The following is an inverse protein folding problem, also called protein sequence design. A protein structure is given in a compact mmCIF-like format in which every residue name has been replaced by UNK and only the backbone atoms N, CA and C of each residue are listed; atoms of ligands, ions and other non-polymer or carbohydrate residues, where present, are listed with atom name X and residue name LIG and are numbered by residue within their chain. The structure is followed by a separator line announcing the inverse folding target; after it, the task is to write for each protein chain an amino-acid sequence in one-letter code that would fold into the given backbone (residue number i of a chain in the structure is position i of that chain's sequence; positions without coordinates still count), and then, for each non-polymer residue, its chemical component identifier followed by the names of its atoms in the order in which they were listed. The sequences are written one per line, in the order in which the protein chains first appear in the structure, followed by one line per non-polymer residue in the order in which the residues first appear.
data_IF_722285117234
#
_entry.id   IF_722285117234
#
_cell.length_a   1.000
_cell.length_b   1.000
_cell.length_c   1.000
_cell.angle_alpha   90.00
_cell.angle_beta   90.00
_cell.angle_gamma   90.00
#
_symmetry.space_group_name_H-M   'P 1'
#
loop_
_entity.id
_entity.type
_entity.pdbx_description
1 polymer ?
#
# COMPACT_ATOMS: atom_id res chain seq x y z
N UNK A 1 -6.44 1.95 -19.77
CA UNK A 1 -6.93 2.34 -17.91
C UNK A 1 -6.78 1.44 -17.51
N UNK A 2 -6.09 1.05 -16.42
CA UNK A 2 -5.78 0.42 -15.66
C UNK A 2 -6.80 0.52 -14.30
N UNK A 3 -7.92 0.52 -13.70
CA UNK A 3 -8.95 0.65 -12.70
C UNK A 3 -8.05 -0.44 -11.76
N UNK A 4 -7.77 0.69 -10.57
CA UNK A 4 -6.77 -0.10 -9.12
C UNK A 4 -8.11 -1.08 -8.85
N UNK A 5 -7.85 -1.97 -8.91
CA UNK A 5 -9.16 -2.80 -8.05
C UNK A 5 -8.30 -2.88 -6.72
N UNK A 6 -9.95 -3.06 -5.92
CA UNK A 6 -9.49 -3.17 -4.49
C UNK A 6 -8.99 -4.47 -4.31
N UNK A 7 -7.75 -4.24 -3.23
CA UNK A 7 -6.79 -5.51 -3.39
C UNK A 7 -7.43 -6.89 -2.24
N UNK A 8 -8.49 -5.80 -0.97
CA UNK A 8 -8.77 -7.54 -0.72
C UNK A 8 -10.14 -7.94 -1.59
N UNK A 9 -11.07 -7.27 -2.36
CA UNK A 9 -11.95 -7.98 -3.29
C UNK A 9 -11.12 -8.83 -4.42
N UNK A 10 -9.99 -8.47 -5.04
CA UNK A 10 -9.47 -8.79 -6.14
C UNK A 10 -8.76 -10.35 -5.27
N UNK A 11 -8.07 -10.27 -4.36
CA UNK A 11 -7.49 -11.30 -3.30
C UNK A 11 -8.59 -12.39 -2.93
N UNK A 12 -9.29 -11.90 -2.54
CA UNK A 12 -11.30 -12.91 -2.56
C UNK A 12 -11.56 -13.91 -3.52
N UNK A 13 -11.57 -12.88 -5.09
CA UNK A 13 -11.90 -13.45 -6.38
C UNK A 13 -10.90 -14.26 -6.69
N UNK A 14 -9.96 -13.93 -6.73
CA UNK A 14 -8.74 -15.08 -6.32
C UNK A 14 -8.71 -16.70 -5.48
N UNK A 15 -8.93 -16.45 -4.41
CA UNK A 15 -8.67 -17.50 -3.13
C UNK A 15 -10.24 -18.23 -3.50
N UNK A 16 -11.47 -17.64 -4.37
CA UNK A 16 -12.28 -18.56 -4.54
C UNK A 16 -12.25 -19.14 -5.73
N UNK A 17 -11.33 -18.49 -6.64
CA UNK A 17 -11.00 -19.89 -8.05
C UNK A 17 -9.96 -20.80 -7.17
N UNK A 18 -9.62 -20.56 -5.94
CA UNK A 18 -8.41 -21.77 -5.29
C UNK A 18 -9.01 -22.19 -4.37
N UNK A 19 -10.35 -22.47 -3.76
CA UNK A 19 -10.58 -22.87 -2.58
C UNK A 19 -10.78 -24.46 -2.39
N UNK A 20 -10.97 -25.00 -3.62
CA UNK A 20 -10.85 -26.58 -3.49
C UNK A 20 -10.18 -27.11 -4.82
N UNK A 21 -9.44 -28.19 -4.46
CA UNK A 21 -8.47 -28.82 -5.35
C UNK A 21 -9.86 -30.33 -5.50
N UNK A 22 -10.15 -29.89 -7.24
CA UNK A 22 -10.43 -31.12 -7.99
C UNK A 22 -9.63 -32.27 -7.82
N UNK A 23 -10.70 -33.56 -7.28
CA UNK A 23 -10.44 -34.86 -7.53
C UNK A 23 -9.20 -35.13 -8.54
N UNK A 24 -8.27 -35.77 -7.84
CA UNK A 24 -7.05 -36.24 -8.98
C UNK A 24 -5.72 -35.29 -9.32
N UNK A 25 -6.22 -34.27 -8.66
CA UNK A 25 -5.63 -32.49 -8.67
C UNK A 25 -4.54 -32.47 -7.24
N UNK A 26 -3.58 -31.72 -7.64
CA UNK A 26 -2.57 -30.87 -6.38
C UNK A 26 -2.82 -29.42 -6.30
N UNK A 27 -2.27 -28.69 -5.54
CA UNK A 27 -2.46 -27.22 -6.05
C UNK A 27 -1.48 -26.52 -6.65
N UNK A 28 -0.55 -27.26 -7.33
CA UNK A 28 0.60 -26.61 -8.91
C UNK A 28 -0.71 -27.13 -9.86
N UNK A 29 -1.40 -28.36 -9.88
CA UNK A 29 -2.08 -28.41 -11.04
C UNK A 29 -3.57 -26.99 -11.17
N UNK A 30 -3.68 -27.26 -10.02
CA UNK A 30 -4.64 -25.79 -9.31
C UNK A 30 -4.85 -24.64 -9.92
N UNK A 31 -3.56 -23.92 -9.41
CA UNK A 31 -2.98 -22.64 -9.60
C UNK A 31 -2.01 -22.79 -10.66
N UNK A 32 -2.18 -23.42 -11.86
CA UNK A 32 -0.99 -23.87 -12.66
C UNK A 32 0.57 -23.52 -12.95
N UNK A 33 1.28 -23.77 -11.47
CA UNK A 33 2.24 -23.74 -11.10
C UNK A 33 3.39 -24.34 -11.31
N UNK A 34 2.83 -25.56 -12.19
CA UNK A 34 3.89 -26.61 -13.12
C UNK A 34 4.95 -25.67 -13.27
N UNK A 35 6.36 -26.61 -13.19
CA UNK A 35 7.85 -26.02 -13.50
C UNK A 35 7.72 -25.52 -14.88
N UNK A 36 8.06 -24.54 -15.20
CA UNK A 36 8.28 -23.75 -16.27
C UNK A 36 7.48 -22.70 -16.94
N UNK A 37 6.49 -22.69 -16.20
CA UNK A 37 5.37 -21.13 -16.41
C UNK A 37 5.41 -20.07 -15.52
N UNK A 38 6.12 -19.27 -16.44
CA UNK A 38 6.23 -17.87 -15.54
C UNK A 38 5.30 -16.85 -15.26
N UNK A 39 3.72 -16.98 -15.83
CA UNK A 39 2.66 -16.49 -16.03
C UNK A 39 1.90 -16.88 -14.62
N UNK A 40 1.90 -18.37 -14.07
CA UNK A 40 1.56 -18.83 -13.15
C UNK A 40 2.25 -18.45 -11.63
N UNK A 41 3.41 -18.06 -11.91
CA UNK A 41 4.78 -17.90 -10.72
C UNK A 41 4.16 -16.46 -10.75
N UNK A 42 4.20 -15.84 -11.57
CA UNK A 42 3.42 -13.75 -11.53
C UNK A 42 1.97 -14.25 -10.79
N UNK A 43 1.06 -14.85 -11.21
CA UNK A 43 0.16 -14.82 -10.85
C UNK A 43 -0.22 -15.90 -8.92
N UNK A 44 0.82 -15.66 -8.39
CA UNK A 44 1.06 -16.56 -6.82
C UNK A 44 1.89 -15.45 -6.53
N UNK A 45 3.01 -14.55 -7.08
CA UNK A 45 3.38 -13.50 -6.77
C UNK A 45 2.31 -12.31 -6.51
N UNK A 46 1.52 -12.23 -7.37
CA UNK A 46 0.31 -11.24 -7.47
C UNK A 46 -0.07 -11.14 -5.87
N UNK A 47 -0.91 -12.81 -5.64
CA UNK A 47 -1.66 -12.69 -4.95
C UNK A 47 -0.77 -12.61 -3.15
N UNK A 48 0.52 -12.64 -3.23
CA UNK A 48 0.96 -12.18 -1.88
C UNK A 48 1.25 -10.83 -1.99
N UNK A 49 1.08 -10.35 -3.39
CA UNK A 49 1.26 -8.57 -3.11
C UNK A 49 -0.37 -8.27 -2.73
N UNK A 50 -0.89 -8.67 -3.07
CA UNK A 50 -2.25 -8.44 -2.54
C UNK A 50 -2.77 -8.29 -1.15
N UNK A 51 -1.94 -9.64 -1.18
CA UNK A 51 -2.02 -9.82 0.93
C UNK A 51 -1.40 -8.46 1.58
N UNK A 52 -0.12 -8.36 0.94
CA UNK A 52 0.60 -7.33 1.81
C UNK A 52 -0.06 -6.07 1.72
N UNK A 53 -0.60 -5.66 0.60
CA UNK A 53 -1.04 -4.41 0.37
C UNK A 53 -2.55 -4.53 1.29
N UNK A 54 -3.36 -5.54 2.13
CA UNK A 54 -4.32 -5.87 2.58
C UNK A 54 -3.84 -5.61 4.22
N UNK A 55 -2.74 -6.35 4.35
CA UNK A 55 -2.21 -5.82 5.57
C UNK A 55 -1.87 -4.59 5.91
N UNK A 56 -1.01 -3.93 5.41
CA UNK A 56 -0.59 -2.44 4.68
C UNK A 56 -2.02 -1.84 5.14
N UNK A 57 -2.80 -1.99 5.17
CA UNK A 57 -4.17 -1.19 4.92
C UNK A 57 -4.79 -1.40 6.26
N UNK A 58 -5.13 -2.40 6.63
CA UNK A 58 -5.31 -2.91 8.23
C UNK A 58 -4.39 -2.11 9.15
N UNK A 59 -3.03 -2.05 9.25
CA UNK A 59 -2.28 -1.29 9.67
C UNK A 59 -2.48 -0.24 9.74
N UNK A 60 -2.39 0.82 8.61
CA UNK A 60 -2.66 2.03 8.78
C UNK A 60 -3.77 2.60 9.68
N UNK A 61 -5.22 1.86 9.39
CA UNK A 61 -6.14 2.20 9.81
C UNK A 61 -6.38 2.18 11.24
N UNK A 62 -5.39 0.38 12.17
CA UNK A 62 -4.80 0.54 13.44
C UNK A 62 -4.71 1.41 13.95
N UNK A 63 -3.45 2.38 13.48
CA UNK A 63 -2.54 3.41 13.63
C UNK A 63 -3.46 5.06 13.95
N UNK A 64 -4.42 4.94 12.87
CA UNK A 64 -5.73 5.72 12.91
C UNK A 64 -6.59 5.66 13.72
N UNK A 65 -6.85 5.08 14.73
CA UNK A 65 -7.20 4.20 15.87
C UNK A 65 -8.75 3.78 15.99
N UNK A 66 -9.00 3.12 14.18
CA UNK A 66 -9.99 2.55 14.14
C UNK A 66 -9.78 1.05 14.37
N UNK A 67 -10.95 0.43 14.87
CA UNK A 67 -10.99 -0.67 15.44
C UNK A 67 -10.87 -1.98 14.16
N UNK A 68 -9.54 -2.43 14.50
CA UNK A 68 -9.42 -3.44 13.03
C UNK A 68 -9.35 -5.13 13.34
N UNK A 69 -8.94 -5.19 14.77
CA UNK A 69 -8.56 -6.18 15.38
C UNK A 69 -9.08 -7.72 14.95
N UNK A 70 -10.66 -7.35 14.24
CA UNK A 70 -11.24 -8.92 14.11
C UNK A 70 -11.15 -8.90 12.69
N UNK A 71 -10.60 -8.29 11.81
CA UNK A 71 -10.20 -8.52 10.35
C UNK A 71 -8.68 -9.18 10.45
N UNK A 72 -7.55 -8.59 11.55
CA UNK A 72 -6.15 -8.66 11.97
C UNK A 72 -6.36 -9.77 12.40
N UNK A 73 -7.22 -10.81 12.69
CA UNK A 73 -7.42 -12.29 13.48
C UNK A 73 -7.32 -12.95 11.62
N UNK A 74 -7.75 -12.65 11.30
CA UNK A 74 -7.96 -13.76 9.81
C UNK A 74 -6.54 -13.50 9.05
N UNK A 75 -5.32 -12.27 9.27
CA UNK A 75 -4.18 -12.44 8.85
C UNK A 75 -3.22 -13.63 8.47
N UNK A 76 -3.15 -14.68 9.68
CA UNK A 76 -2.66 -15.99 9.69
C UNK A 76 -2.98 -16.57 8.48
N UNK A 77 -4.56 -17.17 8.82
CA UNK A 77 -5.30 -17.65 7.74
C UNK A 77 -5.30 -17.37 6.34
N UNK A 78 -5.30 -15.86 6.20
CA UNK A 78 -4.83 -15.45 4.53
C UNK A 78 -3.60 -15.96 4.15
N UNK A 79 -2.46 -15.81 4.95
CA UNK A 79 -1.42 -16.33 4.83
C UNK A 79 -1.06 -17.17 4.14
N UNK A 80 -1.83 -18.42 4.94
CA UNK A 80 -2.01 -19.60 4.63
C UNK A 80 -2.69 -19.99 3.68
N UNK A 81 -3.60 -19.51 3.35
CA UNK A 81 -4.37 -19.53 1.95
C UNK A 81 -3.60 -19.19 0.84
N UNK A 82 -2.78 -17.94 0.86
CA UNK A 82 -2.44 -17.68 -0.30
C UNK A 82 -0.88 -19.06 -0.70
N UNK A 83 0.03 -18.71 0.97
CA UNK A 83 1.49 -20.12 0.57
C UNK A 83 0.94 -21.29 0.58
N UNK A 84 -0.16 -21.89 1.16
CA UNK A 84 -1.03 -23.46 1.68
C UNK A 84 0.31 -23.96 2.09
N UNK A 85 -0.06 -24.38 3.18
CA UNK A 85 1.33 -25.86 3.66
C UNK A 85 1.74 -26.63 2.69
N UNK A 86 3.21 -26.92 3.15
CA UNK A 86 4.20 -27.34 1.96
C UNK A 86 3.92 -28.70 1.62
N UNK A 87 2.93 -29.77 1.98
CA UNK A 87 2.82 -31.29 2.18
C UNK A 87 1.16 -31.02 0.77
N UNK A 88 0.90 -30.23 0.55
CA UNK A 88 -0.77 -29.94 -0.26
C UNK A 88 -0.31 -29.26 -1.76
N UNK A 89 1.13 -28.95 -1.73
CA UNK A 89 1.67 -28.63 -2.95
C UNK A 89 1.66 -29.89 -3.82
N UNK A 90 2.14 -31.07 -3.18
CA UNK A 90 2.71 -31.91 -4.27
C UNK A 90 1.59 -33.43 -4.12
N UNK A 91 1.09 -33.29 -2.96
CA UNK A 91 -0.13 -34.23 -2.54
C UNK A 91 -1.14 -33.68 -3.81
N UNK A 92 -1.56 -35.50 -3.92
CA UNK A 92 -3.10 -35.21 -4.86
C UNK A 92 -3.97 -35.62 -3.99
N UNK A 93 -5.27 -34.56 -3.86
CA UNK A 93 -6.28 -34.99 -4.07
C UNK A 93 -7.10 -36.29 -4.11
N UNK A 94 -7.62 -36.82 -3.47
CA UNK A 94 -8.45 -38.38 -3.55
C UNK A 94 -9.38 -38.27 -4.31
N UNK A 95 -10.08 -39.21 -4.03
CA UNK A 95 -11.23 -38.98 -5.01
C UNK A 95 -12.69 -37.96 -5.17
N UNK A 96 -12.25 -37.39 -3.70
CA UNK A 96 -13.14 -36.10 -3.49
C UNK A 96 -12.38 -34.87 -3.29
N UNK A 97 -13.43 -34.02 -3.83
CA UNK A 97 -12.88 -32.60 -3.68
C UNK A 97 -12.49 -32.29 -2.51
N UNK A 98 -11.55 -31.41 -2.62
CA UNK A 98 -10.75 -30.74 -1.35
C UNK A 98 -11.01 -29.48 -0.42
N UNK A 99 -11.71 -28.82 0.12
CA UNK A 99 -11.44 -27.47 0.12
C UNK A 99 -10.20 -27.04 0.86
N UNK A 100 -9.33 -25.94 0.29
CA UNK A 100 -7.91 -26.03 1.26
C UNK A 100 -8.60 -24.78 2.64
N UNK A 101 -9.25 -24.31 2.30
CA UNK A 101 -10.12 -23.70 3.54
C UNK A 101 -11.32 -22.93 3.32
N UNK A 102 -11.66 -22.26 4.22
CA UNK A 102 -13.35 -22.51 4.83
C UNK A 102 -14.20 -21.17 3.71
N UNK A 103 -15.32 -20.79 3.61
CA UNK A 103 -15.91 -19.90 2.61
C UNK A 103 -15.88 -18.49 3.80
N UNK A 104 -16.35 -18.43 4.86
CA UNK A 104 -15.99 -17.62 5.94
C UNK A 104 -14.69 -16.37 5.26
N UNK A 105 -13.08 -17.26 5.63
CA UNK A 105 -12.08 -16.69 5.22
C UNK A 105 -12.33 -15.80 3.90
N UNK A 106 -13.06 -16.48 2.84
CA UNK A 106 -13.13 -15.13 1.90
C UNK A 106 -14.18 -14.62 1.90
N UNK A 107 -15.45 -14.42 2.80
CA UNK A 107 -16.25 -13.60 3.07
C UNK A 107 -15.65 -12.76 3.76
N UNK A 108 -14.78 -13.05 4.61
CA UNK A 108 -14.03 -11.48 5.28
C UNK A 108 -13.17 -10.75 4.67
N UNK A 109 -12.44 -11.07 3.58
CA UNK A 109 -11.63 -10.50 2.44
C UNK A 109 -13.00 -9.53 1.54
N UNK A 110 -14.09 -10.22 1.41
CA UNK A 110 -15.13 -9.02 1.43
C UNK A 110 -15.20 -8.20 1.86
N UNK A 111 -15.41 -8.45 3.39
CA UNK A 111 -15.98 -7.49 4.27
C UNK A 111 -14.84 -6.60 4.24
N UNK A 112 -13.79 -6.75 4.20
CA UNK A 112 -12.16 -6.05 4.04
C UNK A 112 -12.10 -5.30 3.08
N UNK A 113 -12.97 -5.71 1.94
CA UNK A 113 -13.07 -4.96 0.60
C UNK A 113 -14.11 -4.00 0.52
N UNK A 114 -14.96 -3.65 1.26
CA UNK A 114 -16.28 -3.26 1.50
C UNK A 114 -15.77 -1.75 2.85
N UNK A 115 -15.32 -2.57 3.70
CA UNK A 115 -14.07 -1.64 4.60
C UNK A 115 -12.96 -0.90 3.45
N UNK A 116 -12.21 -1.28 2.52
CA UNK A 116 -11.38 -0.28 2.46
C UNK A 116 -12.17 0.87 1.39
N UNK A 117 -13.31 -0.08 0.79
CA UNK A 117 -13.67 1.35 -0.31
C UNK A 117 -14.48 2.45 0.58
N UNK A 118 -15.08 1.67 1.86
CA UNK A 118 -16.00 2.70 2.82
C UNK A 118 -14.85 3.61 3.48
N UNK A 119 -13.69 3.49 3.60
CA UNK A 119 -11.86 4.60 4.26
C UNK A 119 -11.66 4.77 3.35
N UNK A 120 -11.52 4.76 2.07
CA UNK A 120 -11.79 5.45 0.90
C UNK A 120 -12.37 6.46 0.58
N UNK A 121 -12.74 7.00 1.91
CA UNK A 121 -13.21 8.52 2.00
C UNK A 121 -11.60 9.40 1.23
N UNK A 122 -11.13 9.44 -0.19
CA UNK A 122 -10.45 10.16 -0.52
C UNK A 122 -10.07 11.52 0.23
N UNK A 123 -9.16 11.48 1.01
CA UNK A 123 -8.69 13.04 1.50
C UNK A 123 -8.57 13.57 0.26
N UNK A 124 -9.42 14.42 -0.14
CA UNK A 124 -8.93 15.47 -1.16
C UNK A 124 -8.14 16.36 -0.79
N UNK A 125 -7.11 15.90 -1.84
CA UNK A 125 -5.70 17.09 -0.84
C UNK A 125 -6.52 19.11 -1.49
N UNK A 126 -6.47 19.54 -0.43
CA UNK A 126 -6.53 21.08 -0.79
C UNK A 126 -5.74 21.25 -2.11
N UNK A 127 -6.25 22.21 -2.80
CA UNK A 127 -5.38 22.71 -3.80
C UNK A 127 -3.87 23.87 -3.77
N UNK A 128 -3.87 24.77 -2.31
CA UNK A 128 -2.58 25.06 -2.17
C UNK A 128 -1.44 23.93 -1.60
N UNK A 129 -1.92 22.79 -1.05
CA UNK A 129 -1.36 21.77 -0.48
C UNK A 129 -0.44 20.96 -1.65
N UNK A 130 -1.51 20.83 -2.95
CA UNK A 130 -1.20 20.22 -3.77
C UNK A 130 0.15 21.27 -4.73
N UNK A 131 -0.36 21.95 -5.04
CA UNK A 131 0.64 23.19 -5.49
C UNK A 131 1.83 23.53 -4.80
N UNK A 132 1.95 23.20 -3.94
CA UNK A 132 2.99 23.48 -2.94
C UNK A 132 4.04 22.32 -3.09
N UNK A 133 3.43 21.06 -3.15
CA UNK A 133 4.01 19.65 -3.27
C UNK A 133 4.43 19.24 -4.57
N UNK A 134 3.72 20.30 -5.58
CA UNK A 134 4.21 19.68 -6.94
C UNK A 134 5.44 20.76 -7.15
N UNK A 135 5.47 22.19 -6.66
CA UNK A 135 6.28 23.21 -6.84
C UNK A 135 7.99 22.43 -5.96
N UNK A 136 7.62 21.84 -4.85
CA UNK A 136 8.51 21.02 -4.51
C UNK A 136 9.38 20.37 -5.17
N UNK A 137 8.58 19.31 -5.56
CA UNK A 137 8.96 18.34 -6.82
C UNK A 137 9.97 18.73 -7.83
N UNK A 138 9.46 20.26 -8.42
CA UNK A 138 10.07 20.96 -9.25
C UNK A 138 11.58 21.59 -9.40
N UNK A 139 11.50 21.82 -7.60
CA UNK A 139 12.96 22.38 -6.90
C UNK A 139 13.72 20.83 -7.08
N UNK A 140 13.40 19.84 -6.31
CA UNK A 140 13.96 18.74 -6.23
C UNK A 140 14.77 18.54 -7.76
N UNK A 141 13.95 18.28 -8.93
CA UNK A 141 14.36 18.04 -10.60
C UNK A 141 15.27 19.18 -10.55
N UNK A 142 15.25 20.44 -10.04
CA UNK A 142 15.99 21.27 -10.63
C UNK A 142 17.13 21.22 -9.89
N UNK A 143 17.43 20.59 -8.61
CA UNK A 143 18.69 20.25 -7.49
C UNK A 143 19.18 19.43 -8.67
N UNK A 144 18.09 18.54 -8.60
CA UNK A 144 19.24 17.25 -8.98
C UNK A 144 20.22 17.07 -10.32
N UNK A 145 19.11 18.20 -11.13
CA UNK A 145 19.90 18.48 -12.69
C UNK A 145 20.77 19.28 -12.39
N UNK A 146 21.36 19.96 -11.49
CA UNK A 146 22.23 21.21 -11.17
C UNK A 146 23.48 20.68 -11.76
N UNK A 147 23.79 19.62 -11.85
CA UNK A 147 25.30 18.83 -12.08
C UNK A 147 25.97 18.85 -10.34
N UNK A 148 25.51 19.50 -9.27
CA UNK A 148 26.41 19.69 -8.48
C UNK A 148 26.58 18.30 -7.24
N UNK A 149 25.50 17.52 -8.00
CA UNK A 149 25.56 15.80 -7.49
C UNK A 149 26.08 15.18 -8.43
N UNK A 150 27.00 14.02 -7.73
CA UNK A 150 27.73 12.86 -8.43
C UNK A 150 27.01 11.89 -8.31
N UNK A 151 26.16 11.46 -9.29
CA UNK A 151 25.53 10.08 -8.98
C UNK A 151 25.76 9.27 -9.85
N UNK A 152 25.29 7.85 -9.58
CA UNK A 152 25.52 7.06 -10.75
C UNK A 152 24.05 6.91 -11.53
N UNK A 153 24.18 6.66 -12.91
CA UNK A 153 23.33 7.06 -14.05
C UNK A 153 21.85 6.35 -13.64
N UNK A 154 21.64 4.89 -13.03
CA UNK A 154 20.70 3.97 -13.05
C UNK A 154 20.16 5.05 -11.45
N UNK A 155 20.85 5.17 -10.53
CA UNK A 155 20.28 6.20 -9.28
C UNK A 155 19.66 7.11 -9.55
N UNK A 156 20.30 8.16 -10.31
CA UNK A 156 19.77 9.26 -11.13
C UNK A 156 18.14 8.96 -11.83
N UNK A 157 18.33 8.19 -12.60
CA UNK A 157 16.94 7.67 -13.95
C UNK A 157 16.09 6.91 -12.98
N UNK A 158 16.23 6.66 -11.38
CA UNK A 158 15.60 5.68 -10.86
C UNK A 158 14.75 7.82 -9.77
N UNK A 159 15.27 8.14 -9.10
CA UNK A 159 14.86 9.40 -8.87
C UNK A 159 14.06 10.11 -9.27
N UNK A 160 14.58 10.45 -10.93
CA UNK A 160 13.67 11.08 -11.65
C UNK A 160 12.20 10.30 -11.97
N UNK A 161 12.50 9.32 -12.03
CA UNK A 161 11.05 7.99 -12.45
C UNK A 161 10.16 8.39 -11.06
N UNK A 162 10.64 8.41 -9.90
CA UNK A 162 9.90 8.41 -8.75
C UNK A 162 9.40 10.18 -8.72
N UNK A 163 10.08 11.09 -8.47
CA UNK A 163 9.80 12.62 -8.56
C UNK A 163 8.25 12.54 -10.15
N UNK A 164 8.84 11.39 -11.06
CA UNK A 164 7.66 11.62 -12.40
C UNK A 164 6.36 11.02 -11.55
N UNK A 165 6.51 9.66 -11.14
CA UNK A 165 5.66 8.85 -10.79
C UNK A 165 4.93 9.74 -9.41
N UNK A 166 5.09 10.20 -8.36
CA UNK A 166 4.43 11.70 -7.76
C UNK A 166 3.71 12.57 -8.27
N UNK A 167 4.38 13.32 -9.31
CA UNK A 167 3.57 14.26 -9.90
C UNK A 167 2.35 13.53 -11.13
N UNK A 168 2.06 12.46 -11.25
CA UNK A 168 1.46 11.88 -12.14
C UNK A 168 0.11 11.92 -10.77
N UNK A 169 0.27 10.88 -9.82
CA UNK A 169 -0.43 10.61 -8.49
C UNK A 169 -1.24 12.11 -7.98
N UNK A 170 -0.19 12.89 -7.86
CA UNK A 170 -0.43 14.62 -7.59
C UNK A 170 -1.84 14.72 -8.48
N UNK A 171 -1.49 14.61 -9.60
CA UNK A 171 -2.99 15.40 -10.44
C UNK A 171 -3.85 14.12 -10.40
N UNK A 172 -3.86 13.12 -10.14
CA UNK A 172 -4.85 12.41 -10.36
C UNK A 172 -5.47 11.62 -8.85
N UNK A 173 -4.79 12.13 -7.64
CA UNK A 173 -5.69 12.14 -6.37
C UNK A 173 -6.96 12.76 -6.00
N UNK A 174 -7.33 13.39 -6.92
CA UNK A 174 -8.68 13.69 -6.96
C UNK A 174 -9.33 13.01 -7.65
N UNK A 175 -9.52 12.07 -8.24
CA UNK A 175 -9.86 10.89 -9.21
C UNK A 175 -9.72 9.44 -8.59
N UNK A 176 -8.57 9.60 -7.61
CA UNK A 176 -7.91 8.18 -7.26
C UNK A 176 -7.78 7.95 -5.78
N UNK A 177 -8.11 9.08 -4.96
CA UNK A 177 -7.55 9.14 -3.64
C UNK A 177 -6.13 9.15 -3.49
N UNK A 178 -6.04 9.49 -1.66
CA UNK A 178 -4.64 9.95 -1.25
C UNK A 178 -3.68 8.90 -0.89
N UNK A 179 -4.21 7.02 -1.15
CA UNK A 179 -3.24 6.10 -0.91
C UNK A 179 -2.22 6.11 -1.45
N UNK A 180 -1.93 6.24 -2.39
CA UNK A 180 -1.27 5.71 -3.11
C UNK A 180 -0.03 6.96 -2.98
N UNK A 181 -0.48 8.19 -3.15
CA UNK A 181 0.26 9.16 -3.32
C UNK A 181 1.16 9.33 -2.15
N UNK A 182 0.52 8.87 -0.83
CA UNK A 182 1.63 8.56 0.21
C UNK A 182 2.45 7.51 0.03
N UNK A 183 2.17 6.33 -0.12
CA UNK A 183 2.96 5.43 -0.99
C UNK A 183 3.97 6.16 -1.39
N UNK A 184 3.96 6.67 -2.73
CA UNK A 184 4.90 7.12 -3.79
C UNK A 184 5.57 8.11 -2.93
N UNK A 185 5.25 8.84 -1.92
CA UNK A 185 6.00 10.26 -1.85
C UNK A 185 6.84 9.71 -0.56
N UNK A 186 6.36 8.68 0.18
CA UNK A 186 7.03 8.07 1.43
C UNK A 186 8.52 7.29 0.89
N UNK A 187 8.34 6.54 -0.62
CA UNK A 187 9.30 5.67 -1.62
C UNK A 187 10.43 7.19 -1.58
N UNK A 188 9.66 8.04 -2.76
CA UNK A 188 10.97 9.38 -3.17
C UNK A 188 11.56 10.10 -1.58
N UNK A 189 11.00 10.18 -0.63
CA UNK A 189 11.05 10.87 0.48
C UNK A 189 12.74 9.61 1.30
N UNK A 190 12.45 8.04 1.27
CA UNK A 190 13.59 7.63 1.52
C UNK A 190 14.69 7.60 1.05
N UNK A 191 14.72 7.33 -0.48
CA UNK A 191 15.26 7.56 -1.46
C UNK A 191 15.94 8.81 -1.57
N UNK A 192 15.60 9.94 -1.17
CA UNK A 192 16.37 11.44 -1.13
C UNK A 192 16.98 11.43 0.33
N UNK A 193 16.23 10.75 1.33
CA UNK A 193 17.17 10.77 2.64
C UNK A 193 18.52 10.06 2.95
N UNK A 194 18.68 9.04 1.89
CA UNK A 194 19.75 8.24 2.02
C UNK A 194 20.68 8.82 1.00
N UNK A 195 20.09 9.64 -0.30
CA UNK A 195 20.84 10.54 -0.97
C UNK A 195 21.45 11.83 0.03
N UNK A 196 21.17 12.61 0.57
CA UNK A 196 21.34 13.35 1.79
C UNK A 196 22.09 12.82 2.64
N UNK A 197 21.94 12.21 3.20
CA UNK A 197 22.85 11.18 3.99
C UNK A 197 24.46 10.60 3.40
N UNK A 198 24.29 10.61 2.20
CA UNK A 198 25.52 10.16 1.48
C UNK A 198 26.47 11.76 1.33
N UNK A 199 25.37 12.82 0.89
CA UNK A 199 26.10 13.57 0.52
C UNK A 199 26.60 14.52 1.64
N UNK A 200 26.04 14.13 3.07
CA UNK A 200 26.38 14.33 4.55
C UNK A 200 27.93 14.56 5.30
N UNK A 201 28.28 13.03 4.24
CA UNK A 201 30.09 13.13 4.69
C UNK A 201 30.99 14.01 4.31
N UNK A 202 30.81 14.69 2.93
CA UNK A 202 31.40 15.79 2.82
C UNK A 202 31.04 17.05 3.12
N UNK A 203 31.80 18.00 3.71
CA UNK A 203 31.09 19.75 4.50
C UNK A 203 31.11 20.58 3.02
N UNK A 204 31.96 20.18 2.26
CA UNK A 204 30.74 21.00 0.91
C UNK A 204 29.71 20.53 0.32
N UNK A 205 29.12 19.41 0.61
CA UNK A 205 27.68 18.77 0.31
C UNK A 205 26.89 18.87 1.08
N UNK A 206 27.46 19.13 2.36
CA UNK A 206 26.58 19.57 3.26
C UNK A 206 25.41 20.04 3.67
N UNK A 207 25.81 21.51 2.59
CA UNK A 207 24.73 22.46 2.79
C UNK A 207 23.29 21.97 1.27
N UNK A 208 23.85 20.99 0.20
CA UNK A 208 22.97 20.31 -0.39
C UNK A 208 22.09 19.69 0.11
N UNK A 209 22.87 18.58 0.64
CA UNK A 209 22.45 17.16 1.23
C UNK A 209 20.96 18.45 2.58
N UNK A 210 21.23 19.28 2.93
CA UNK A 210 20.23 19.94 3.99
C UNK A 210 19.07 20.63 3.23
N UNK A 211 19.32 20.73 1.84
CA UNK A 211 18.58 21.83 1.20
C UNK A 211 17.88 20.66 0.69
N UNK A 212 18.25 19.29 0.38
CA UNK A 212 17.22 17.83 -0.72
C UNK A 212 16.66 17.80 0.73
N UNK A 213 16.64 17.46 1.99
CA UNK A 213 16.22 17.16 3.41
C UNK A 213 15.14 18.34 3.55
N UNK A 214 15.18 19.52 2.98
CA UNK A 214 14.43 20.87 3.36
C UNK A 214 12.97 20.88 2.11
N UNK A 215 13.62 20.50 1.42
CA UNK A 215 12.65 20.55 -0.27
C UNK A 215 12.11 18.99 -0.33
N UNK A 216 12.04 18.28 0.25
CA UNK A 216 12.13 16.30 0.22
C UNK A 216 10.68 16.92 1.70
N UNK A 217 10.67 17.64 2.47
CA UNK A 217 9.68 17.84 3.84
C UNK A 217 8.59 18.24 2.90
N UNK A 218 8.69 19.29 2.30
CA UNK A 218 7.59 19.77 1.37
C UNK A 218 6.29 19.02 0.69
N UNK A 219 7.12 18.28 0.44
CA UNK A 219 6.45 17.24 -0.98
C UNK A 219 5.53 16.37 0.29
N UNK A 220 5.46 16.27 1.16
CA UNK A 220 4.40 15.75 1.94
C UNK A 220 3.30 16.08 2.41
N UNK A 221 2.15 15.82 2.37
CA UNK A 221 1.29 16.96 2.79
C UNK A 221 0.45 16.83 4.01
N UNK A 222 1.53 16.80 4.57
CA UNK A 222 1.11 16.26 6.63
C UNK A 222 -0.22 17.00 7.05
N UNK A 223 0.21 18.09 6.65
CA UNK A 223 -1.18 19.02 7.07
C UNK A 223 -2.32 19.00 6.86
N UNK A 224 -2.74 18.27 5.38
CA UNK A 224 -3.63 17.22 5.14
C UNK A 224 -4.45 16.12 5.82
N UNK A 225 -3.25 15.49 6.09
CA UNK A 225 -3.72 14.20 7.14
C UNK A 225 -3.41 14.41 8.25
N UNK A 226 -2.58 15.39 8.63
CA UNK A 226 -2.89 15.60 10.50
C UNK A 226 -3.67 16.18 11.01
N UNK A 227 -4.34 17.18 10.70
CA UNK A 227 -5.61 17.65 10.97
C UNK A 227 -6.93 16.73 10.56
N UNK A 228 -6.93 16.39 9.60
CA UNK A 228 -8.08 15.25 9.65
C UNK A 228 -7.82 14.08 10.59
N UNK A 229 -6.80 13.70 11.24
CA UNK A 229 -6.96 13.02 11.89
C UNK A 229 -7.09 13.33 13.60
N UNK A 230 -6.92 14.52 13.62
CA UNK A 230 -7.44 15.43 14.94
C UNK A 230 -8.77 15.88 14.82
N UNK A 231 -9.70 16.03 13.62
CA UNK A 231 -10.38 16.13 13.97
C UNK A 231 -11.45 14.71 13.73
N UNK A 232 -11.12 13.75 13.31
CA UNK A 232 -11.71 12.12 13.28
C UNK A 232 -11.82 11.82 14.77
N UNK A 233 -10.36 12.22 15.48
CA UNK A 233 -10.41 11.68 16.93
C UNK A 233 -11.15 12.87 18.00
N UNK A 234 -11.09 13.51 17.57
CA UNK A 234 -11.98 14.92 18.07
C UNK A 234 -13.52 14.64 18.23
N UNK A 235 -14.11 14.44 17.02
CA UNK A 235 -15.39 13.66 16.75
C UNK A 235 -15.96 12.68 17.40
N UNK A 236 -14.95 11.31 17.21
CA UNK A 236 -15.20 10.90 18.15
C UNK A 236 -14.86 10.79 19.57
N UNK A 237 -14.42 11.31 20.08
CA UNK A 237 -13.80 11.81 21.89
C UNK A 237 -15.46 12.75 21.90
N UNK A 238 -16.37 13.90 21.07
CA UNK A 238 -17.17 14.00 21.26
C UNK A 238 -18.15 13.68 21.38
N UNK A 239 -18.53 12.58 20.34
CA UNK A 239 -19.95 11.00 20.06
C UNK A 239 -19.55 10.63 21.52
N UNK A 240 -18.50 9.77 21.93
CA UNK A 240 -18.19 9.37 23.50
C UNK A 240 -18.85 9.93 24.35
N UNK A 241 -18.47 11.70 24.13
CA UNK A 241 -19.09 12.80 25.75
C UNK A 241 -20.31 12.25 25.65
N UNK A 242 -21.06 12.76 24.15
CA UNK A 242 -22.61 12.76 23.78
C UNK A 242 -22.95 11.37 25.05
N UNK A 243 -22.78 10.35 24.34
CA UNK A 243 -23.13 9.20 24.70
C UNK A 243 -22.87 8.58 26.20
N UNK A 244 -21.93 9.40 26.98
CA UNK A 244 -21.79 9.16 28.38
C UNK A 244 -22.36 10.24 28.99
N UNK A 245 -22.88 11.22 28.83
CA UNK A 245 -23.43 12.53 29.64
C UNK A 245 -25.07 12.46 29.21
N UNK A 246 -25.69 11.31 28.27
CA UNK A 246 -26.82 10.77 28.41
C UNK A 246 -27.58 10.81 29.44
N UNK A 247 -27.20 11.05 30.86
CA UNK A 247 -28.74 11.64 31.96
C UNK A 247 -29.51 12.25 31.63
N UNK A 248 -30.70 11.29 31.53
CA UNK A 248 -32.03 11.16 31.73
C UNK A 248 -32.78 10.54 32.90
#
# INVERSE_FOLDING_TARGET
MYTMTNPARELADMLTGWKNIPPGKNVHMLRTTHTGDLDAWRTQAHAAALLGDVDRFLAAMKSSGQRVDHYLRFMPMWTAAVFVPDRAWGEMAGQAELPLFSQELIDMLYATGDLIDSTELAVPLAAPTRSASMDALDELDSILNSGEISMREPERRYIFELIASCRAVYRESEAFGSVDLLRRVHELLGVLTMLADSLGDDKESAKLAERIRTVARKVIPYASFGTRLAAGTLGAAADVIQITSGLH
#
